data_IF_069762631482
#
_entry.id   IF_069762631482
#
_cell.length_a   1.000
_cell.length_b   1.000
_cell.length_c   1.000
_cell.angle_alpha   90.00
_cell.angle_beta   90.00
_cell.angle_gamma   90.00
#
_symmetry.space_group_name_H-M   'P 1'
#
loop_
_entity.id
_entity.type
_entity.pdbx_description
1 polymer ?
#
# COMPACT_ATOMS: atom_id res chain seq x y z
N UNK A 1 29.06 1.51 49.32
CA UNK A 1 29.19 1.12 48.31
C UNK A 1 28.52 -0.31 47.66
N UNK A 2 26.90 0.48 47.42
CA UNK A 2 26.19 -0.52 46.88
C UNK A 2 25.97 0.08 45.52
N UNK A 3 26.67 -0.79 44.32
CA UNK A 3 26.21 -1.16 43.11
C UNK A 3 25.43 -1.92 42.67
N UNK A 4 24.26 -1.18 41.99
CA UNK A 4 23.23 -1.50 41.42
C UNK A 4 24.26 -2.51 40.12
N UNK A 5 23.50 -3.59 39.70
CA UNK A 5 23.57 -3.98 38.42
C UNK A 5 23.11 -3.24 37.40
N UNK A 6 24.31 -3.07 36.58
CA UNK A 6 23.62 -2.58 35.24
C UNK A 6 23.16 -3.75 34.11
N UNK A 7 21.51 -3.61 34.17
CA UNK A 7 21.32 -4.79 33.73
C UNK A 7 19.55 -4.65 33.95
N UNK A 8 19.34 -4.40 35.07
CA UNK A 8 17.67 -4.36 35.17
C UNK A 8 16.71 -3.23 34.94
N UNK A 9 16.40 -4.08 33.75
CA UNK A 9 15.41 -3.01 32.88
C UNK A 9 14.37 -3.04 33.96
N UNK A 10 13.57 -2.17 34.16
CA UNK A 10 12.91 -2.01 35.56
C UNK A 10 11.61 -2.25 34.78
N UNK A 11 10.17 -3.13 35.00
CA UNK A 11 8.99 -3.45 34.83
C UNK A 11 8.72 -2.16 33.94
N UNK A 12 8.48 -1.59 35.58
CA UNK A 12 8.08 0.08 35.68
C UNK A 12 8.46 0.97 34.47
N UNK A 13 9.57 0.79 34.14
CA UNK A 13 10.58 1.75 33.45
C UNK A 13 10.14 1.03 31.84
N UNK A 14 9.68 0.52 31.38
CA UNK A 14 9.31 -0.29 30.33
C UNK A 14 7.84 0.61 30.07
N UNK A 15 6.97 1.27 31.11
CA UNK A 15 5.78 1.30 30.75
C UNK A 15 5.82 3.04 30.84
N UNK A 16 6.99 3.81 30.95
CA UNK A 16 7.32 5.38 30.62
C UNK A 16 7.20 5.09 29.16
N UNK A 17 5.87 5.42 28.80
CA UNK A 17 5.73 6.24 27.67
C UNK A 17 5.89 5.21 26.47
N UNK A 18 4.94 5.00 26.37
CA UNK A 18 4.86 4.79 24.35
C UNK A 18 4.85 5.31 23.48
N UNK A 19 5.98 5.92 23.35
CA UNK A 19 6.13 7.51 22.20
C UNK A 19 4.88 7.80 21.67
N UNK A 20 4.48 8.74 21.52
CA UNK A 20 3.34 9.18 21.02
C UNK A 20 3.17 9.08 18.96
N UNK A 21 4.16 8.66 18.77
CA UNK A 21 3.90 7.83 17.54
C UNK A 21 3.45 6.22 17.49
N UNK A 22 3.44 5.91 18.50
CA UNK A 22 2.64 4.70 18.79
C UNK A 22 1.40 4.59 19.36
N UNK A 23 0.75 5.83 19.41
CA UNK A 23 -0.48 5.73 20.37
C UNK A 23 -1.62 6.58 19.32
N UNK A 24 -2.47 5.73 18.56
CA UNK A 24 -3.02 5.79 17.59
C UNK A 24 -4.40 5.97 18.45
N UNK A 25 -5.14 7.20 18.30
CA UNK A 25 -6.70 7.04 18.65
C UNK A 25 -7.35 6.24 17.61
N UNK A 26 -8.36 5.59 17.90
CA UNK A 26 -9.65 4.92 17.18
C UNK A 26 -10.29 5.88 16.53
N UNK A 27 -10.38 6.60 16.64
CA UNK A 27 -10.70 7.74 15.86
C UNK A 27 -9.85 8.37 14.95
N UNK A 28 -8.47 8.80 15.14
CA UNK A 28 -7.85 9.01 14.29
C UNK A 28 -7.32 7.51 12.81
N UNK A 29 -7.42 6.43 13.95
CA UNK A 29 -7.86 5.07 13.01
C UNK A 29 -8.24 5.26 11.85
N UNK A 30 -9.69 5.41 12.25
CA UNK A 30 -11.13 5.69 11.21
C UNK A 30 -10.74 6.73 9.99
N UNK A 31 -10.15 7.58 10.37
CA UNK A 31 -10.13 8.59 9.87
C UNK A 31 -9.22 8.31 8.69
N UNK A 32 -8.02 7.38 8.70
CA UNK A 32 -6.75 7.07 7.74
C UNK A 32 -7.54 6.35 7.16
N UNK A 33 -8.33 5.48 8.03
CA UNK A 33 -9.28 4.08 6.86
C UNK A 33 -9.99 4.73 5.61
N UNK A 34 -10.55 5.64 6.00
CA UNK A 34 -11.17 6.41 5.24
C UNK A 34 -10.88 6.80 3.96
N UNK A 35 -9.74 7.92 4.57
CA UNK A 35 -9.23 8.47 3.05
C UNK A 35 -8.49 7.72 2.60
N UNK A 36 -7.49 6.43 3.28
CA UNK A 36 -7.16 5.70 2.44
C UNK A 36 -7.61 5.07 1.10
N UNK A 37 -9.51 4.54 1.92
CA UNK A 37 -10.89 3.83 0.89
C UNK A 37 -10.56 5.10 -0.11
N UNK A 38 -11.10 6.31 0.15
CA UNK A 38 -11.41 7.51 -1.31
C UNK A 38 -9.76 7.22 -2.20
N UNK A 39 -8.54 7.26 -1.65
CA UNK A 39 -7.41 7.99 -2.62
C UNK A 39 -6.92 6.36 -2.80
N UNK A 40 -7.42 5.00 -2.57
CA UNK A 40 -7.72 3.81 -3.50
C UNK A 40 -8.76 3.67 -4.61
N UNK A 41 -9.79 4.30 -4.30
CA UNK A 41 -10.24 4.46 -5.44
C UNK A 41 -9.92 5.09 -6.77
N UNK A 42 -9.82 6.53 -5.66
CA UNK A 42 -8.58 7.18 -6.84
C UNK A 42 -7.65 6.81 -8.10
N UNK A 43 -6.70 6.39 -7.13
CA UNK A 43 -5.55 5.73 -8.03
C UNK A 43 -5.98 4.34 -8.73
N UNK A 44 -7.17 3.87 -8.22
CA UNK A 44 -7.32 2.93 -9.17
C UNK A 44 -8.08 2.74 -10.54
N UNK A 45 -8.87 4.57 -10.37
CA UNK A 45 -9.25 4.84 -11.56
C UNK A 45 -7.69 5.12 -12.23
N UNK A 46 -7.34 5.95 -11.92
CA UNK A 46 -5.62 6.35 -12.37
C UNK A 46 -4.80 5.23 -13.31
N UNK A 47 -4.69 4.24 -12.60
CA UNK A 47 -4.56 3.14 -13.48
C UNK A 47 -5.42 1.99 -14.49
N UNK A 48 -6.42 1.95 -14.13
CA UNK A 48 -7.61 1.51 -15.31
C UNK A 48 -7.29 2.68 -16.40
N UNK A 49 -7.22 4.11 -16.42
CA UNK A 49 -6.94 4.75 -17.22
C UNK A 49 -5.26 4.60 -18.16
N UNK A 50 -4.68 4.11 -17.40
CA UNK A 50 -3.07 4.44 -17.79
C UNK A 50 -3.30 2.66 -18.63
N UNK A 51 -3.51 1.53 -17.80
CA UNK A 51 -4.00 0.63 -18.83
C UNK A 51 -4.11 0.51 -19.85
N UNK A 52 -5.57 1.35 -20.07
CA UNK A 52 -6.69 1.63 -21.24
C UNK A 52 -5.59 1.99 -22.10
N UNK A 53 -4.86 2.84 -22.07
CA UNK A 53 -3.78 4.22 -23.01
C UNK A 53 -2.96 3.07 -23.27
N UNK A 54 -2.12 2.40 -22.76
CA UNK A 54 -1.26 1.48 -22.89
C UNK A 54 -2.04 0.48 -23.94
N UNK A 55 -3.14 0.07 -23.36
CA UNK A 55 -3.53 -1.04 -25.01
C UNK A 55 -4.13 -0.36 -26.27
N UNK A 56 -4.19 0.68 -26.17
CA UNK A 56 -4.68 1.19 -27.06
C UNK A 56 -3.70 1.56 -27.95
N UNK A 57 -2.63 2.16 -27.20
CA UNK A 57 -1.31 2.95 -28.52
C UNK A 57 -0.40 1.88 -28.00
N UNK A 58 -0.48 0.50 -27.88
CA UNK A 58 0.80 -0.25 -27.91
C UNK A 58 0.24 -1.25 -28.92
N UNK A 59 0.99 -1.32 -30.38
CA UNK A 59 1.44 -2.21 -30.80
C UNK A 59 0.62 -3.82 -29.66
N UNK A 60 -0.13 -4.21 -30.27
CA UNK A 60 -0.30 -5.83 -29.25
C UNK A 60 0.36 -7.08 -29.79
N UNK A 61 1.96 -6.15 -30.08
CA UNK A 61 2.46 -7.56 -30.27
C UNK A 61 3.08 -8.66 -29.27
N UNK A 62 3.09 -7.87 -28.03
CA UNK A 62 3.82 -8.78 -26.85
C UNK A 62 3.17 -8.54 -26.09
N UNK A 63 1.93 -9.65 -25.77
CA UNK A 63 1.51 -9.90 -24.59
C UNK A 63 2.32 -10.14 -23.25
N UNK A 64 3.19 -10.78 -23.88
CA UNK A 64 4.11 -11.34 -22.57
C UNK A 64 5.06 -9.87 -21.88
N UNK A 65 5.43 -8.76 -22.57
CA UNK A 65 6.17 -7.64 -22.22
C UNK A 65 5.31 -6.60 -21.57
N UNK A 66 3.93 -6.67 -22.20
CA UNK A 66 2.90 -5.78 -21.55
C UNK A 66 2.92 -6.01 -19.97
N UNK A 67 2.45 -7.59 -20.01
CA UNK A 67 2.36 -8.24 -18.55
C UNK A 67 3.39 -7.53 -17.22
N UNK A 68 4.66 -8.12 -17.89
CA UNK A 68 5.78 -7.26 -17.19
C UNK A 68 5.91 -6.16 -16.89
N UNK A 69 5.61 -5.14 -18.01
CA UNK A 69 5.83 -3.73 -17.65
C UNK A 69 4.44 -3.35 -16.91
N UNK A 70 3.37 -3.93 -16.90
CA UNK A 70 2.19 -3.66 -15.95
C UNK A 70 2.35 -4.30 -14.06
N UNK A 71 3.40 -5.41 -14.64
CA UNK A 71 3.32 -5.48 -12.49
C UNK A 71 4.55 -4.60 -12.46
N UNK A 72 5.70 -4.21 -13.04
CA UNK A 72 6.53 -3.64 -12.86
C UNK A 72 5.82 -1.75 -11.94
N UNK A 73 4.87 -1.81 -13.19
CA UNK A 73 3.46 -0.19 -12.45
C UNK A 73 3.23 -0.07 -11.36
N UNK A 74 2.79 -1.55 -10.84
CA UNK A 74 1.67 -1.91 -9.47
C UNK A 74 2.61 -1.59 -8.64
N UNK A 75 4.11 -2.53 -8.84
CA UNK A 75 5.19 -2.24 -8.17
C UNK A 75 5.50 -1.14 -7.41
N UNK A 76 5.65 -0.11 -8.58
CA UNK A 76 6.42 1.58 -7.96
C UNK A 76 4.64 2.32 -7.72
N UNK A 77 3.81 1.67 -8.05
CA UNK A 77 2.66 2.25 -7.18
C UNK A 77 2.33 1.84 -5.77
N UNK A 78 2.86 1.24 -5.35
CA UNK A 78 3.36 0.47 -3.77
C UNK A 78 4.20 1.78 -2.70
N UNK A 79 4.94 2.22 -3.46
CA UNK A 79 6.16 3.09 -3.36
C UNK A 79 5.20 4.84 -2.76
N UNK A 80 4.76 4.94 -3.73
CA UNK A 80 3.50 6.23 -3.73
C UNK A 80 2.67 5.95 -2.67
N UNK A 81 1.56 4.85 -2.76
CA UNK A 81 0.72 4.58 -1.89
C UNK A 81 1.44 4.51 -0.71
N UNK A 82 2.63 3.78 -0.15
CA UNK A 82 3.14 3.96 1.10
C UNK A 82 3.60 5.18 1.74
N UNK A 83 3.79 6.46 0.46
CA UNK A 83 3.84 7.74 1.28
C UNK A 83 2.79 8.50 1.62
N UNK A 84 1.98 8.30 0.39
CA UNK A 84 0.60 9.16 1.10
C UNK A 84 -0.45 8.44 2.51
N UNK A 85 -0.10 7.00 2.61
CA UNK A 85 -0.18 6.39 3.62
C UNK A 85 0.22 7.35 4.83
N UNK A 86 1.51 7.33 4.52
CA UNK A 86 2.85 7.87 5.79
C UNK A 86 2.08 9.57 5.71
N UNK A 87 1.85 10.02 5.06
CA UNK A 87 1.41 11.11 5.29
C UNK A 87 -0.01 11.48 5.93
N UNK A 88 -0.74 10.55 5.54
CA UNK A 88 -2.22 10.66 6.22
C UNK A 88 -2.27 10.09 7.37
N UNK A 89 -1.11 9.82 7.97
CA UNK A 89 -0.87 8.69 9.45
C UNK A 89 0.02 9.73 10.46
N UNK A 90 0.59 11.32 9.39
CA UNK A 90 1.15 11.98 10.17
C UNK A 90 2.70 11.32 10.84
N UNK A 91 3.13 10.59 10.15
CA UNK A 91 4.17 9.57 10.77
C UNK A 91 4.38 9.04 11.25
N UNK A 92 3.12 8.58 12.14
CA UNK A 92 3.11 7.76 13.36
C UNK A 92 3.26 6.14 13.15
N UNK A 93 3.75 5.19 13.78
CA UNK A 93 4.72 4.11 13.37
C UNK A 93 3.55 2.87 13.97
N UNK A 94 2.44 2.64 13.63
CA UNK A 94 1.53 1.58 14.46
C UNK A 94 1.42 0.23 13.41
N UNK A 95 1.78 -1.10 13.69
CA UNK A 95 1.41 -2.23 12.94
C UNK A 95 -0.01 -1.98 11.92
N UNK A 96 -1.53 -1.61 12.69
CA UNK A 96 -2.31 -0.98 12.32
C UNK A 96 -2.00 -0.18 10.64
N UNK A 97 -1.21 0.43 11.01
CA UNK A 97 -1.11 1.36 9.73
C UNK A 97 -0.54 0.62 8.58
N UNK A 98 0.46 0.10 8.59
CA UNK A 98 0.96 -1.31 7.86
C UNK A 98 -0.49 -2.05 7.10
N UNK A 99 -1.04 -2.66 7.66
CA UNK A 99 -2.01 -3.55 7.33
C UNK A 99 -3.27 -2.54 6.54
N UNK A 100 -3.23 -1.03 6.66
CA UNK A 100 -3.71 -0.31 5.88
C UNK A 100 -3.23 -0.02 4.81
N UNK A 101 -1.33 -0.05 4.98
CA UNK A 101 -0.91 0.51 3.53
C UNK A 101 -1.44 -1.05 2.58
N UNK A 102 -1.36 -2.04 3.15
CA UNK A 102 -1.36 -3.12 2.07
C UNK A 102 -3.26 -3.71 1.46
N UNK A 103 -3.84 -3.04 2.51
CA UNK A 103 -5.15 -3.08 1.85
C UNK A 103 -5.31 -1.65 1.13
N UNK A 104 -5.23 -0.79 0.83
CA UNK A 104 -5.52 -0.18 0.18
C UNK A 104 -4.64 -0.59 -1.43
N UNK A 105 -3.41 -1.01 -1.68
CA UNK A 105 -3.18 -1.26 -2.50
C UNK A 105 -4.14 -2.28 -3.13
N UNK A 106 -4.21 -3.58 -2.67
CA UNK A 106 -5.60 -4.60 -2.83
C UNK A 106 -7.06 -3.86 -3.10
N UNK A 107 -7.17 -2.23 -2.40
CA UNK A 107 -8.85 -1.60 -2.98
C UNK A 107 -8.17 -0.92 -4.52
N UNK A 108 -6.93 -0.80 -4.34
CA UNK A 108 -6.64 -0.31 -5.90
C UNK A 108 -6.66 -1.12 -6.63
N UNK A 109 -6.31 -2.42 -7.02
CA UNK A 109 -6.23 -3.35 -7.74
C UNK A 109 -7.68 -4.19 -8.09
N UNK A 110 -8.53 -3.83 -6.53
CA UNK A 110 -10.08 -3.81 -6.97
C UNK A 110 -10.89 -3.03 -7.56
N UNK A 111 -11.01 -1.92 -7.56
CA UNK A 111 -11.39 -0.83 -8.04
C UNK A 111 -10.62 -0.67 -9.42
N UNK A 112 -9.49 -0.49 -9.47
CA UNK A 112 -8.81 -0.75 -11.26
C UNK A 112 -9.64 -1.93 -12.00
N UNK A 113 -10.29 -2.98 -11.13
CA UNK A 113 -10.38 -4.21 -11.99
C UNK A 113 -12.30 -3.78 -12.61
N UNK A 114 -12.69 -2.70 -11.53
CA UNK A 114 -14.52 -2.33 -11.65
C UNK A 114 -14.03 -1.48 -12.92
N UNK A 115 -13.31 -0.48 -12.47
CA UNK A 115 -13.09 0.96 -13.57
C UNK A 115 -12.45 0.19 -15.00
N UNK A 116 -11.82 -0.89 -15.51
CA UNK A 116 -11.18 -1.89 -16.47
C UNK A 116 -12.34 -2.24 -17.24
N UNK A 117 -13.14 -2.69 -16.48
CA UNK A 117 -14.46 -3.50 -16.80
C UNK A 117 -15.13 -2.25 -17.86
N UNK A 118 -15.53 -1.64 -17.11
CA UNK A 118 -16.02 0.03 -17.42
C UNK A 118 -15.62 0.42 -19.36
N UNK A 119 -14.57 0.21 -19.23
CA UNK A 119 -13.23 0.89 -20.23
C UNK A 119 -13.37 -0.41 -20.91
N UNK A 120 -13.95 -1.55 -20.96
CA UNK A 120 -13.76 -2.83 -22.10
C UNK A 120 -12.46 -3.40 -22.21
N UNK A 121 -11.63 -3.47 -21.19
CA UNK A 121 -10.07 -4.22 -20.88
C UNK A 121 -10.18 -5.55 -20.77
N UNK A 122 -9.38 -6.27 -21.35
CA UNK A 122 -10.07 -7.74 -21.29
C UNK A 122 -9.47 -8.24 -19.62
N UNK A 123 -10.28 -8.89 -18.63
CA UNK A 123 -9.82 -8.90 -17.68
C UNK A 123 -8.66 -9.76 -17.86
N UNK A 124 -8.41 -10.44 -18.29
CA UNK A 124 -7.50 -11.59 -18.23
C UNK A 124 -6.15 -10.92 -17.95
N UNK A 125 -5.66 -9.64 -18.23
CA UNK A 125 -4.47 -8.80 -18.06
C UNK A 125 -4.47 -9.45 -16.03
N UNK A 126 -5.63 -8.73 -15.39
CA UNK A 126 -5.54 -8.79 -13.89
C UNK A 126 -5.21 -10.17 -13.55
N UNK A 127 -5.74 -11.00 -13.79
CA UNK A 127 -5.52 -12.70 -13.47
C UNK A 127 -4.15 -13.15 -13.47
N UNK A 128 -3.42 -12.62 -14.18
CA UNK A 128 -1.97 -13.16 -14.87
C UNK A 128 -1.18 -13.24 -13.67
N UNK A 129 -0.48 -14.38 -13.42
CA UNK A 129 0.60 -14.38 -12.30
C UNK A 129 1.58 -13.77 -11.94
N UNK A 130 2.20 -12.95 -13.24
CA UNK A 130 2.82 -11.73 -13.37
C UNK A 130 2.39 -10.93 -12.52
N UNK A 131 1.37 -10.54 -12.79
CA UNK A 131 0.58 -9.25 -12.27
C UNK A 131 0.53 -8.89 -10.94
N UNK A 132 -0.07 -10.20 -10.36
CA UNK A 132 -0.24 -10.31 -9.31
C UNK A 132 0.72 -10.99 -8.29
N UNK A 133 2.20 -11.16 -8.28
CA UNK A 133 3.31 -10.83 -8.04
C UNK A 133 3.87 -9.65 -8.11
N UNK A 134 3.51 -8.25 -9.28
CA UNK A 134 3.15 -7.33 -8.79
C UNK A 134 2.83 -6.68 -7.86
N UNK A 135 2.04 -7.02 -7.37
CA UNK A 135 0.76 -6.42 -6.28
C UNK A 135 1.59 -6.99 -5.11
N UNK A 136 2.00 -8.26 -4.83
CA UNK A 136 2.43 -8.71 -3.53
C UNK A 136 3.59 -7.68 -3.95
N UNK A 137 4.50 -7.33 -4.36
CA UNK A 137 5.71 -7.00 -4.21
C UNK A 137 5.16 -5.48 -4.41
N UNK A 138 4.35 -4.52 -4.86
CA UNK A 138 3.91 -3.53 -4.67
C UNK A 138 3.55 -3.64 -2.97
N UNK A 139 2.54 -4.06 -2.59
CA UNK A 139 1.86 -4.40 -1.19
C UNK A 139 3.11 -4.76 -0.41
N UNK A 140 4.01 -5.40 -0.58
CA UNK A 140 5.47 -4.99 0.60
C UNK A 140 5.97 -4.17 0.51
N UNK A 141 6.54 -3.08 -0.45
CA UNK A 141 7.01 -2.09 -0.41
C UNK A 141 5.86 -0.98 0.22
N UNK A 142 4.81 -1.17 0.29
CA UNK A 142 3.73 -0.39 1.07
C UNK A 142 3.59 -0.29 2.29
N UNK A 143 3.93 -1.48 2.64
CA UNK A 143 4.22 -1.90 3.96
C UNK A 143 5.38 -1.64 4.67
N UNK A 144 6.59 -1.25 3.96
CA UNK A 144 7.75 -1.33 4.73
C UNK A 144 7.96 0.29 4.84
N UNK A 145 7.74 1.28 3.85
CA UNK A 145 7.19 2.41 3.52
C UNK A 145 6.97 2.84 5.07
N UNK A 146 6.22 2.02 5.53
CA UNK A 146 4.98 2.25 6.90
C UNK A 146 5.85 1.52 7.85
N UNK A 147 6.88 1.01 8.27
CA UNK A 147 7.83 0.47 8.91
C UNK A 147 8.83 1.48 10.28
N UNK A 148 9.33 2.45 9.67
CA UNK A 148 10.02 3.32 9.83
C UNK A 148 9.86 4.98 9.66
#
# INVERSE_FOLDING_TARGET
>A
MNQTPVGIKCKDCASIGKPQILILSKTATFFILINSIIISIILGLFLSLFLWLIWNFLPTSNFQIGNVFFAVVIAILGLQVGEIIRKISKNKINPKIRIIAAFSMFLIWFSSIIFSNFLSLPLGIYFNIINLVGLGIGSYIAMNKNRN
#
